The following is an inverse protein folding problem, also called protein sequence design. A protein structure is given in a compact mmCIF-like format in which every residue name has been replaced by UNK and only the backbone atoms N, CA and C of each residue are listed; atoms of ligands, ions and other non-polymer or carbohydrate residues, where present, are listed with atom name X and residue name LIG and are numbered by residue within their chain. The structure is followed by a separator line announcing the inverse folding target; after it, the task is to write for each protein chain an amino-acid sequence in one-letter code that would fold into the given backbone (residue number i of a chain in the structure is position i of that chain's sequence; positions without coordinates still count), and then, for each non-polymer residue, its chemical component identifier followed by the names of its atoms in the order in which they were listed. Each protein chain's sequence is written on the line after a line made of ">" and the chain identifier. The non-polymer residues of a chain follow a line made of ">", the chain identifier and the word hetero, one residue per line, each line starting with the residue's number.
data_IF_751639154940
#
_entry.id   IF_751639154940
#
_cell.length_a   1.000
_cell.length_b   1.000
_cell.length_c   1.000
_cell.angle_alpha   90.00
_cell.angle_beta   90.00
_cell.angle_gamma   90.00
#
_symmetry.space_group_name_H-M   'P 1'
#
loop_
_entity.id
_entity.type
_entity.pdbx_description
1 polymer ?
#
# COMPACT_ATOMS: atom_id res chain seq x y z
N UNK A 1 -47.96 -14.95 -38.88
CA UNK A 1 -48.14 -14.59 -37.83
C UNK A 1 -47.19 -13.81 -36.90
N UNK A 2 -47.39 -13.04 -36.57
CA UNK A 2 -46.62 -11.60 -35.82
C UNK A 2 -46.25 -12.28 -34.45
N UNK A 3 -45.04 -13.34 -34.13
CA UNK A 3 -44.77 -13.37 -32.44
C UNK A 3 -44.75 -12.21 -31.77
N UNK A 4 -45.49 -11.72 -31.15
CA UNK A 4 -45.11 -10.67 -30.09
C UNK A 4 -44.38 -11.44 -29.13
N UNK A 5 -42.96 -11.28 -28.96
CA UNK A 5 -42.27 -11.21 -28.05
C UNK A 5 -42.45 -9.99 -27.09
N UNK A 6 -42.95 -10.86 -25.42
CA UNK A 6 -43.58 -9.96 -24.46
C UNK A 6 -41.73 -10.36 -24.01
N UNK A 7 -40.97 -9.22 -23.96
CA UNK A 7 -39.64 -8.82 -23.02
C UNK A 7 -40.14 -9.50 -21.66
N UNK A 8 -39.34 -10.19 -20.45
CA UNK A 8 -39.53 -10.46 -19.93
C UNK A 8 -39.64 -8.97 -18.35
N UNK A 9 -40.00 -9.01 -17.55
CA UNK A 9 -40.08 -8.03 -16.37
C UNK A 9 -38.70 -8.38 -16.11
N UNK A 10 -38.30 -6.86 -15.60
CA UNK A 10 -37.14 -6.58 -15.20
C UNK A 10 -36.47 -7.04 -14.14
N UNK A 11 -37.54 -7.38 -12.90
CA UNK A 11 -36.93 -8.38 -11.99
C UNK A 11 -36.40 -10.51 -12.37
N UNK A 12 -36.68 -10.57 -13.87
CA UNK A 12 -36.40 -11.92 -14.40
C UNK A 12 -34.99 -11.58 -14.88
N UNK A 13 -34.51 -10.47 -15.68
CA UNK A 13 -33.61 -9.93 -16.10
C UNK A 13 -32.58 -9.84 -14.93
N UNK A 14 -32.84 -9.09 -14.06
CA UNK A 14 -31.89 -9.06 -12.52
C UNK A 14 -31.96 -10.62 -11.80
N UNK A 15 -32.37 -11.34 -11.92
CA UNK A 15 -32.25 -12.79 -11.35
C UNK A 15 -31.61 -13.72 -12.40
N UNK A 16 -31.46 -13.08 -13.45
CA UNK A 16 -31.08 -13.93 -14.64
C UNK A 16 -28.85 -13.35 -14.21
N UNK A 17 -28.91 -12.37 -14.14
CA UNK A 17 -27.48 -11.60 -14.25
C UNK A 17 -27.23 -12.13 -12.40
N UNK A 18 -28.05 -12.10 -11.92
CA UNK A 18 -27.28 -12.69 -10.48
C UNK A 18 -27.03 -14.40 -10.26
N UNK A 19 -27.73 -14.98 -11.47
CA UNK A 19 -27.75 -16.14 -11.32
C UNK A 19 -25.95 -16.35 -11.83
N UNK A 20 -26.14 -16.00 -13.33
CA UNK A 20 -24.83 -15.53 -14.58
C UNK A 20 -23.69 -15.07 -13.18
N UNK A 21 -23.59 -14.07 -12.53
CA UNK A 21 -22.50 -13.23 -11.78
C UNK A 21 -22.06 -14.58 -10.35
N UNK A 22 -22.83 -15.62 -9.88
CA UNK A 22 -22.62 -16.34 -8.85
C UNK A 22 -22.06 -17.59 -9.59
N UNK A 23 -22.54 -17.87 -10.83
CA UNK A 23 -21.56 -18.73 -11.53
C UNK A 23 -20.10 -18.21 -11.76
N UNK A 24 -20.31 -17.38 -12.29
CA UNK A 24 -18.73 -16.69 -12.31
C UNK A 24 -18.15 -16.94 -11.73
N UNK A 25 -18.61 -16.10 -10.40
CA UNK A 25 -17.75 -16.11 -9.07
C UNK A 25 -17.38 -17.40 -8.45
N UNK A 26 -18.27 -18.14 -8.95
CA UNK A 26 -18.03 -19.43 -8.07
C UNK A 26 -17.25 -20.32 -9.18
N UNK A 27 -16.98 -20.10 -10.14
CA UNK A 27 -16.13 -20.98 -10.73
C UNK A 27 -14.54 -20.36 -10.74
N UNK A 28 -14.47 -18.85 -10.45
CA UNK A 28 -13.03 -18.23 -10.18
C UNK A 28 -13.05 -18.57 -8.42
N UNK A 29 -13.63 -18.97 -7.78
CA UNK A 29 -13.39 -18.96 -6.42
C UNK A 29 -12.77 -20.66 -6.31
N UNK A 30 -13.41 -21.63 -6.74
CA UNK A 30 -12.69 -23.08 -7.21
C UNK A 30 -11.41 -22.73 -7.75
N UNK A 31 -11.60 -21.97 -9.00
CA UNK A 31 -10.10 -22.10 -9.74
C UNK A 31 -9.05 -21.31 -8.62
N UNK A 32 -8.68 -20.70 -7.84
CA UNK A 32 -8.50 -19.72 -6.98
C UNK A 32 -8.16 -20.73 -5.84
N UNK A 33 -8.81 -21.65 -5.43
CA UNK A 33 -8.75 -22.77 -4.31
C UNK A 33 -8.11 -23.83 -4.67
N UNK A 34 -8.15 -23.90 -5.75
CA UNK A 34 -7.22 -25.26 -6.63
C UNK A 34 -5.90 -24.70 -6.53
N UNK A 35 -5.78 -23.62 -7.20
CA UNK A 35 -4.40 -22.73 -7.55
C UNK A 35 -4.08 -22.95 -5.85
N UNK A 36 -4.21 -22.64 -5.02
CA UNK A 36 -3.36 -22.52 -3.41
C UNK A 36 -3.06 -23.84 -3.42
N UNK A 37 -1.49 -23.82 -2.66
CA UNK A 37 -1.17 -24.65 -2.39
C UNK A 37 -1.53 -25.03 -0.72
N UNK A 38 -1.11 -26.37 0.15
CA UNK A 38 -1.99 -26.37 1.31
C UNK A 38 -0.98 -25.26 2.26
N UNK A 39 0.42 -25.08 2.10
CA UNK A 39 0.86 -24.17 2.88
C UNK A 39 0.21 -22.32 2.87
N UNK A 40 0.09 -22.31 1.61
CA UNK A 40 -0.73 -20.94 1.38
C UNK A 40 -2.30 -20.85 1.80
N UNK A 41 -2.82 -21.96 1.65
CA UNK A 41 -4.45 -22.51 2.45
C UNK A 41 -4.09 -22.07 3.42
N UNK A 42 -3.13 -23.11 4.52
CA UNK A 42 -2.88 -22.75 5.92
C UNK A 42 -2.88 -20.93 6.44
N UNK A 43 -2.16 -20.58 5.49
CA UNK A 43 -1.28 -18.99 5.76
C UNK A 43 -2.61 -17.95 5.63
N UNK A 44 -3.25 -18.10 4.39
CA UNK A 44 -4.78 -17.52 4.48
C UNK A 44 -5.90 -17.88 5.44
N UNK A 45 -5.87 -18.88 6.15
CA UNK A 45 -6.87 -19.29 7.31
C UNK A 45 -6.72 -18.90 8.60
N UNK A 46 -4.76 -18.78 8.43
CA UNK A 46 -4.44 -18.26 9.89
C UNK A 46 -4.69 -16.76 9.91
N UNK A 47 -4.52 -15.83 9.10
CA UNK A 47 -4.94 -14.38 9.31
C UNK A 47 -6.45 -14.11 10.17
N UNK A 48 -7.16 -15.15 10.22
CA UNK A 48 -8.32 -14.93 11.16
C UNK A 48 -8.69 -15.50 12.26
N UNK A 49 -7.21 -16.01 12.58
CA UNK A 49 -7.43 -16.45 14.08
C UNK A 49 -7.03 -15.27 15.07
N UNK A 50 -6.43 -14.40 14.70
CA UNK A 50 -6.28 -12.89 15.59
C UNK A 50 -5.01 -12.90 16.60
N UNK A 51 -4.11 -14.21 16.97
CA UNK A 51 -3.06 -14.37 17.76
C UNK A 51 -2.22 -15.32 17.60
N UNK A 52 -1.53 -15.54 16.24
CA UNK A 52 -0.31 -16.14 16.42
C UNK A 52 1.36 -14.79 15.83
N UNK A 53 2.20 -16.06 16.48
CA UNK A 53 3.63 -15.19 15.61
C UNK A 53 3.73 -13.67 14.93
N UNK A 54 4.35 -13.23 15.62
CA UNK A 54 4.77 -11.53 15.20
C UNK A 54 4.92 -11.51 13.87
N UNK A 55 5.54 -12.70 13.18
CA UNK A 55 6.33 -13.12 11.53
C UNK A 55 4.79 -12.85 10.86
N UNK A 56 3.65 -13.43 11.01
CA UNK A 56 2.64 -13.89 10.55
C UNK A 56 1.38 -12.45 10.04
N UNK A 57 1.37 -12.27 9.24
CA UNK A 57 -0.10 -11.18 8.96
C UNK A 57 -1.16 -11.15 9.35
N UNK A 58 -1.90 -10.30 10.12
CA UNK A 58 -3.20 -10.96 10.31
C UNK A 58 -4.41 -9.80 9.78
N UNK A 59 -5.56 -10.36 9.56
CA UNK A 59 -6.58 -9.54 9.33
C UNK A 59 -6.29 -8.03 9.66
N UNK A 60 -6.29 -7.64 11.00
CA UNK A 60 -6.02 -6.27 11.11
C UNK A 60 -4.95 -6.13 10.48
N UNK A 61 -4.08 -6.06 10.30
CA UNK A 61 -2.94 -5.76 9.61
C UNK A 61 -2.96 -5.76 8.17
N UNK A 62 -3.59 -6.20 7.24
CA UNK A 62 -4.24 -6.11 5.76
C UNK A 62 -4.98 -4.52 5.79
N UNK A 63 -6.19 -4.77 7.40
CA UNK A 63 -6.79 -3.67 6.70
C UNK A 63 -5.98 -2.22 6.88
N UNK A 64 -5.48 -2.07 7.94
CA UNK A 64 -5.11 -1.13 8.34
C UNK A 64 -4.94 0.15 7.69
N UNK A 65 -4.65 1.26 7.89
CA UNK A 65 -5.05 2.15 6.80
C UNK A 65 -3.26 1.92 6.90
N UNK A 66 -2.56 2.82 5.28
CA UNK A 66 -1.34 3.71 5.57
C UNK A 66 -0.81 4.67 6.39
N UNK A 67 0.11 4.35 7.37
CA UNK A 67 0.26 5.15 8.57
C UNK A 67 1.31 6.33 7.86
N UNK A 68 0.42 7.75 8.80
CA UNK A 68 1.60 8.95 8.29
C UNK A 68 3.21 9.10 8.61
N UNK A 69 3.66 10.19 7.41
CA UNK A 69 5.31 10.09 6.91
C UNK A 69 6.01 10.97 8.60
N UNK A 70 6.43 9.70 9.24
CA UNK A 70 7.31 9.53 10.31
C UNK A 70 8.42 8.90 9.92
N UNK A 71 9.42 9.08 11.02
CA UNK A 71 10.49 8.24 10.34
C UNK A 71 10.48 6.75 11.65
N UNK A 72 9.31 6.77 12.57
CA UNK A 72 8.67 5.82 13.16
C UNK A 72 7.81 5.01 12.17
N UNK A 73 7.06 6.17 11.86
CA UNK A 73 6.19 5.56 10.50
C UNK A 73 6.79 4.70 9.59
N UNK A 74 8.06 5.08 8.75
CA UNK A 74 8.46 3.91 8.62
C UNK A 74 9.44 2.65 8.56
N UNK A 75 9.77 2.74 9.49
CA UNK A 75 10.18 1.03 10.36
C UNK A 75 9.07 0.32 10.46
N UNK A 76 7.80 1.02 10.89
CA UNK A 76 6.61 0.24 10.99
C UNK A 76 5.89 -0.22 9.72
N UNK A 77 5.70 0.58 8.51
CA UNK A 77 5.60 0.47 6.93
C UNK A 77 6.07 -0.79 6.70
N UNK A 78 8.30 -0.88 6.85
CA UNK A 78 8.75 -1.64 6.42
C UNK A 78 8.30 -3.32 7.38
N UNK A 79 8.22 -3.13 8.60
CA UNK A 79 7.55 -4.38 9.19
C UNK A 79 6.81 -4.92 8.54
N UNK A 80 5.33 -3.79 8.40
CA UNK A 80 4.28 -4.06 7.60
C UNK A 80 4.33 -4.79 6.56
N UNK A 81 5.80 -4.58 5.72
CA UNK A 81 5.67 -5.00 4.50
C UNK A 81 6.13 -6.76 4.25
N UNK A 82 7.33 -6.72 5.05
CA UNK A 82 7.97 -7.55 5.44
C UNK A 82 7.07 -8.76 5.92
N UNK A 83 5.98 -8.74 7.20
CA UNK A 83 5.36 -9.28 7.42
C UNK A 83 4.11 -9.61 6.32
N UNK A 84 3.63 -8.69 4.85
CA UNK A 84 3.15 -9.21 4.21
C UNK A 84 3.40 -9.90 3.10
N UNK A 85 4.67 -9.78 2.87
CA UNK A 85 5.85 -10.52 1.79
C UNK A 85 6.05 -12.28 2.32
N UNK A 86 5.96 -12.35 3.35
CA UNK A 86 5.91 -13.96 3.99
C UNK A 86 5.37 -15.14 3.28
N UNK A 87 3.95 -14.00 3.05
CA UNK A 87 2.91 -15.32 2.24
C UNK A 87 3.73 -15.70 0.23
N UNK A 88 4.60 -14.24 -0.01
CA UNK A 88 5.05 -15.16 -1.69
C UNK A 88 4.62 -14.32 -2.67
N UNK A 89 4.30 -14.36 -3.78
CA UNK A 89 3.90 -13.49 -4.73
C UNK A 89 1.96 -14.09 -5.02
N UNK A 90 1.31 -13.22 -4.43
CA UNK A 90 -0.07 -13.42 -4.27
C UNK A 90 -0.84 -12.97 -6.08
N UNK A 91 0.41 -12.67 -6.84
CA UNK A 91 0.14 -11.69 -8.10
C UNK A 91 -0.28 -13.20 -8.82
N UNK A 92 0.42 -14.43 -8.57
CA UNK A 92 0.39 -15.50 -9.62
C UNK A 92 -0.82 -15.88 -9.70
N UNK A 93 -1.73 -16.08 -8.69
CA UNK A 93 -2.76 -17.19 -8.56
C UNK A 93 -4.06 -16.16 -8.89
N UNK A 94 -3.73 -15.17 -8.99
CA UNK A 94 -4.75 -14.18 -9.38
C UNK A 94 -4.61 -12.92 -11.01
N UNK A 95 -3.43 -13.93 -11.37
CA UNK A 95 -3.19 -13.30 -12.91
C UNK A 95 -3.94 -13.61 -14.31
N UNK A 96 -5.33 -14.45 -14.03
CA UNK A 96 -6.23 -14.45 -15.15
C UNK A 96 -7.35 -14.16 -14.47
N UNK A 97 -7.54 -13.32 -12.83
CA UNK A 97 -8.52 -12.24 -12.77
C UNK A 97 -8.55 -11.31 -13.25
N UNK A 98 -9.30 -10.59 -13.99
CA UNK A 98 -9.43 -9.19 -14.22
C UNK A 98 -9.09 -8.11 -12.81
N UNK A 99 -8.39 -7.16 -12.85
CA UNK A 99 -8.16 -6.53 -11.72
C UNK A 99 -8.81 -5.75 -11.66
N UNK A 100 -10.30 -4.97 -11.70
CA UNK A 100 -11.24 -4.92 -11.84
C UNK A 100 -12.03 -5.86 -10.53
N UNK A 101 -11.95 -6.93 -10.73
CA UNK A 101 -12.69 -8.38 -10.35
C UNK A 101 -12.20 -8.69 -8.87
N UNK A 102 -10.40 -8.72 -8.94
CA UNK A 102 -9.68 -8.43 -7.76
C UNK A 102 -9.73 -7.48 -6.62
N UNK A 103 -10.11 -5.79 -7.18
CA UNK A 103 -10.56 -4.56 -6.49
C UNK A 103 -11.52 -4.75 -5.58
N UNK A 104 -12.68 -4.96 -6.65
CA UNK A 104 -14.02 -5.55 -5.89
C UNK A 104 -13.84 -6.58 -4.55
N UNK A 105 -13.74 -7.76 -4.99
CA UNK A 105 -13.25 -8.32 -3.79
C UNK A 105 -12.33 -7.55 -3.11
N UNK A 106 -11.10 -7.67 -2.93
CA UNK A 106 -10.56 -7.14 -2.13
C UNK A 106 -11.38 -5.89 -1.45
N UNK A 107 -12.25 -5.15 -1.43
CA UNK A 107 -12.84 -4.24 -1.29
C UNK A 107 -14.12 -4.86 -0.42
N UNK A 108 -14.48 -5.94 -0.78
CA UNK A 108 -15.69 -6.90 -0.37
C UNK A 108 -14.88 -7.28 0.86
N UNK A 109 -14.20 -8.23 0.83
CA UNK A 109 -13.05 -8.83 1.94
C UNK A 109 -12.61 -7.70 2.97
N UNK A 110 -12.75 -6.40 3.16
CA UNK A 110 -12.13 -5.39 3.27
C UNK A 110 -13.55 -5.14 4.12
N UNK A 111 -14.57 -5.04 3.91
CA UNK A 111 -15.88 -4.85 4.91
C UNK A 111 -16.14 -6.17 5.97
N UNK A 112 -16.00 -7.12 5.39
CA UNK A 112 -16.48 -8.12 6.41
C UNK A 112 -15.46 -8.50 7.50
N UNK A 113 -16.18 -8.70 8.55
CA UNK A 113 -15.52 -9.20 9.61
C UNK A 113 -14.93 -10.60 10.22
N UNK A 114 -14.33 -10.89 11.34
CA UNK A 114 -13.88 -12.47 11.59
C UNK A 114 -14.79 -13.31 11.06
N UNK A 115 -15.74 -13.34 12.38
CA UNK A 115 -16.87 -14.10 12.13
C UNK A 115 -17.69 -14.29 10.71
N UNK A 116 -18.08 -13.69 10.65
CA UNK A 116 -18.87 -13.39 8.61
C UNK A 116 -17.81 -13.78 7.94
N UNK A 117 -16.19 -13.92 7.57
CA UNK A 117 -15.69 -14.98 7.28
C UNK A 117 -15.31 -15.58 7.00
N UNK A 118 -15.71 -16.50 9.23
CA UNK A 118 -15.68 -18.20 9.16
C UNK A 118 -16.85 -18.38 8.70
N UNK A 119 -18.10 -17.63 8.19
CA UNK A 119 -19.68 -18.00 8.04
C UNK A 119 -19.46 -18.52 6.44
N UNK A 120 -18.46 -18.30 5.31
CA UNK A 120 -18.19 -18.63 4.64
C UNK A 120 -17.80 -19.41 4.52
N UNK A 121 -17.67 -20.38 2.63
CA UNK A 121 -17.38 -21.56 2.24
C UNK A 121 -15.59 -21.28 1.92
N UNK A 122 -14.99 -22.51 2.12
CA UNK A 122 -13.45 -22.10 2.14
C UNK A 122 -12.70 -21.60 0.89
N UNK A 123 -13.30 -22.23 -0.87
CA UNK A 123 -12.66 -21.45 -1.89
C UNK A 123 -13.01 -19.54 -1.88
N UNK A 124 -14.33 -19.65 -1.25
CA UNK A 124 -14.93 -18.13 -1.50
C UNK A 124 -14.09 -16.97 -0.16
N UNK A 125 -13.80 -17.79 0.85
CA UNK A 125 -13.07 -17.15 1.77
C UNK A 125 -11.93 -17.40 1.75
N UNK A 126 -11.03 -18.21 1.32
CA UNK A 126 -9.72 -17.77 0.83
C UNK A 126 -9.50 -16.78 -0.14
N UNK A 127 -10.13 -16.82 -1.54
CA UNK A 127 -10.11 -15.62 -2.16
C UNK A 127 -10.53 -14.76 -1.94
N UNK A 128 -11.23 -13.91 -1.13
CA UNK A 128 -11.32 -13.18 -0.79
C UNK A 128 -10.36 -12.35 0.07
N UNK A 129 -9.50 -13.31 0.95
CA UNK A 129 -8.63 -12.94 1.71
C UNK A 129 -7.37 -12.81 1.27
N UNK A 130 -7.21 -13.42 -0.01
CA UNK A 130 -5.93 -13.36 -0.86
C UNK A 130 -5.93 -11.84 -1.40
N UNK A 131 -7.51 -11.64 -2.51
CA UNK A 131 -7.37 -10.29 -2.75
C UNK A 131 -6.89 -9.32 -2.24
N UNK A 132 -7.42 -9.44 -0.52
CA UNK A 132 -7.27 -8.42 0.19
C UNK A 132 -5.60 -8.30 0.66
N UNK A 133 -4.72 -9.32 0.33
CA UNK A 133 -3.73 -9.74 0.89
C UNK A 133 -2.80 -8.74 -0.26
N UNK A 134 -3.00 -9.11 -1.87
CA UNK A 134 -2.68 -8.97 -2.65
C UNK A 134 -2.77 -6.80 -2.91
N UNK A 135 -4.27 -6.71 -2.27
CA UNK A 135 -4.28 -5.26 -2.30
C UNK A 135 -3.29 -4.53 -1.42
N UNK A 136 -3.36 -5.34 -0.29
CA UNK A 136 -2.30 -5.01 1.15
C UNK A 136 -0.72 -5.04 0.28
N UNK A 137 -0.33 -5.97 -0.34
CA UNK A 137 1.44 -6.00 -1.00
C UNK A 137 1.62 -4.76 -1.75
N UNK A 138 0.79 -4.43 -2.60
CA UNK A 138 0.43 -3.52 -3.85
C UNK A 138 0.87 -2.21 -3.13
N UNK A 139 -0.19 -2.00 -2.28
CA UNK A 139 -0.73 -0.70 -1.30
C UNK A 139 0.96 -0.51 -0.79
N UNK A 140 0.99 -1.85 0.42
CA UNK A 140 1.98 -1.10 1.38
C UNK A 140 3.78 -0.86 0.73
N UNK A 141 4.05 -2.03 -0.77
CA UNK A 141 5.04 -1.52 -1.43
C UNK A 141 4.93 -0.25 -2.15
N UNK A 142 3.62 0.15 -3.13
CA UNK A 142 3.88 1.47 -3.47
C UNK A 142 3.98 2.82 -2.39
N UNK A 143 3.46 2.71 -1.04
CA UNK A 143 3.57 4.06 0.16
C UNK A 143 5.11 3.73 0.31
N UNK A 144 6.03 2.61 0.35
CA UNK A 144 7.18 2.82 0.75
C UNK A 144 7.57 3.34 -0.56
N UNK A 145 7.63 2.90 -1.03
CA UNK A 145 8.46 4.12 -2.92
C UNK A 145 8.46 5.42 -2.30
N UNK A 146 6.89 5.61 -2.35
CA UNK A 146 6.42 7.37 -2.02
C UNK A 146 6.92 7.75 -0.54
N UNK A 147 6.95 7.14 0.39
CA UNK A 147 8.17 7.61 1.54
C UNK A 147 9.28 7.69 0.79
N UNK A 148 10.37 6.95 0.56
CA UNK A 148 11.35 7.06 0.24
C UNK A 148 11.73 7.86 -0.68
N UNK A 149 11.20 8.33 -1.86
CA UNK A 149 11.27 9.45 -2.84
C UNK A 149 11.33 10.76 -2.06
N UNK A 150 10.12 10.90 -1.30
CA UNK A 150 9.53 11.80 0.18
C UNK A 150 11.06 12.42 0.86
N UNK A 151 11.69 11.15 1.30
CA UNK A 151 12.64 11.31 2.28
C UNK A 151 13.53 11.87 1.81
N UNK A 152 14.18 11.28 0.20
CA UNK A 152 15.34 11.73 -0.40
C UNK A 152 15.41 13.22 -0.68
N UNK A 153 14.03 13.34 -1.03
CA UNK A 153 13.53 15.34 -1.85
C UNK A 153 14.43 15.72 -0.15
N UNK A 154 13.52 15.04 0.81
CA UNK A 154 14.16 16.38 1.70
C UNK A 154 15.29 16.43 2.04
N UNK A 155 16.31 15.31 2.55
CA UNK A 155 17.74 15.61 2.23
C UNK A 155 18.30 16.25 1.61
N UNK A 156 17.77 16.17 0.40
CA UNK A 156 18.06 17.11 -0.79
C UNK A 156 17.95 18.53 -0.56
N UNK A 157 16.94 19.03 -0.18
CA UNK A 157 16.30 20.12 0.05
C UNK A 157 17.32 20.93 1.82
N UNK A 158 17.10 20.09 2.27
CA UNK A 158 17.98 20.76 3.89
C UNK A 158 19.76 20.47 2.96
N UNK A 159 20.51 19.92 2.49
CA UNK A 159 21.37 20.22 1.95
C UNK A 159 21.55 21.55 1.58
N UNK A 160 20.62 21.94 0.44
CA UNK A 160 21.25 23.00 -0.38
C UNK A 160 21.10 24.25 0.58
N UNK A 161 19.33 24.34 1.39
CA UNK A 161 19.77 25.21 2.57
C UNK A 161 20.54 25.14 3.33
N UNK A 162 21.07 24.40 3.55
CA UNK A 162 22.40 24.26 4.76
C UNK A 162 23.84 25.20 3.70
N UNK A 163 24.13 24.55 2.57
CA UNK A 163 24.69 24.93 1.68
C UNK A 163 24.76 26.71 1.43
N UNK A 164 23.80 27.01 1.06
CA UNK A 164 23.39 28.82 1.04
C UNK A 164 23.45 29.42 2.23
N UNK A 165 22.69 28.63 3.27
CA UNK A 165 23.47 29.59 4.87
C UNK A 165 25.35 29.55 5.17
N UNK A 166 25.46 28.63 4.47
CA UNK A 166 27.06 28.34 4.60
C UNK A 166 27.88 29.55 3.76
N UNK A 167 27.39 29.65 2.95
CA UNK A 167 27.96 30.52 2.08
C UNK A 167 27.61 31.95 2.15
N UNK A 168 26.41 32.12 2.89
CA UNK A 168 25.74 33.68 3.11
C UNK A 168 26.47 33.89 3.87
N UNK A 169 27.20 32.96 5.33
CA UNK A 169 27.97 33.28 6.54
C UNK A 169 29.22 33.55 5.87
N UNK A 170 30.21 32.71 5.32
CA UNK A 170 30.98 33.19 4.40
C UNK A 170 31.35 34.88 3.71
N UNK A 171 30.52 34.71 3.75
CA UNK A 171 30.09 36.25 2.79
C UNK A 171 30.34 37.07 3.57
N UNK A 172 29.39 37.35 4.53
CA UNK A 172 29.40 38.37 5.49
C UNK A 172 30.93 38.33 6.26
N UNK A 173 31.57 37.25 6.81
CA UNK A 173 32.61 37.09 7.75
C UNK A 173 34.08 37.71 6.59
N UNK A 174 33.57 37.33 5.43
CA UNK A 174 34.59 37.69 4.65
C UNK A 174 34.45 40.00 3.96
N UNK A 175 33.36 40.20 4.07
CA UNK A 175 33.05 41.63 4.34
C UNK A 175 33.08 41.93 5.43
N UNK A 176 32.98 41.67 6.75
CA UNK A 176 33.74 42.23 8.16
C UNK A 176 35.55 42.17 8.15
N UNK A 177 36.14 41.46 7.54
CA UNK A 177 37.67 41.36 7.37
C UNK A 177 38.22 42.44 6.62
N UNK A 178 37.13 42.35 5.23
CA UNK A 178 37.71 43.68 4.47
C UNK A 178 37.30 45.73 5.30
N UNK A 179 36.76 45.07 5.77
CA UNK A 179 36.04 46.33 6.35
C UNK A 179 37.00 46.85 7.59
N UNK A 180 37.39 45.61 8.79
CA UNK A 180 38.43 46.05 9.41
C UNK A 180 40.15 46.14 8.80
N UNK A 181 40.15 45.51 8.07
CA UNK A 181 41.20 45.80 7.36
C UNK A 181 41.63 47.14 6.73
N UNK A 182 40.30 47.41 6.10
CA UNK A 182 39.99 49.19 5.50
C UNK A 182 40.62 50.15 7.13
N UNK A 183 39.59 49.77 7.82
CA UNK A 183 39.63 50.75 8.94
C UNK A 183 41.27 50.74 9.53
N UNK A 184 42.60 49.53 9.54
CA UNK A 184 43.86 49.91 9.73
C UNK A 184 44.32 50.38 8.80
N UNK A 185 44.52 50.56 7.57
CA UNK A 185 44.83 50.63 6.17
C UNK A 185 44.75 52.44 6.25
N UNK A 186 43.51 52.98 6.40
CA UNK A 186 43.27 54.32 7.04
C UNK A 186 44.10 54.70 8.54
N UNK A 187 44.16 53.88 9.37
CA UNK A 187 44.56 54.38 10.62
C UNK A 187 46.03 54.71 10.38
N UNK A 188 46.61 53.76 9.72
CA UNK A 188 48.23 53.47 9.28
C UNK A 188 48.38 54.37 8.94
N UNK A 189 47.67 55.18 7.69
CA UNK A 189 47.56 56.31 6.60
C UNK A 189 47.89 57.90 7.30
N UNK A 190 47.04 57.87 8.89
CA UNK A 190 46.89 59.15 9.34
C UNK A 190 48.35 58.91 10.72
N UNK A 191 49.31 58.18 10.78
CA UNK A 191 50.28 58.36 11.41
C UNK A 191 51.58 58.39 10.66
N UNK A 192 51.63 58.68 9.84
CA UNK A 192 52.77 59.13 8.97
C UNK A 192 52.64 60.56 7.85
#
# INVERSE_FOLDING_TARGET
>A
MKERYELPAFSTLDRLIGHVRSLVNNRLFTRVGVGLSTAEQIYLDRLLVGETDESIATLNLLKSPPKRTTLSGMKLLQSKFDALMTFGDAKRLLSEINPTKVRYFAAQARAIDISEFQDLKEPKRRTLLLCLLYEAQVKTRDYLVEMFLKRILKIHNNAKQRLQELREKHLAQTSELLETLAEVLTASRISI
#
